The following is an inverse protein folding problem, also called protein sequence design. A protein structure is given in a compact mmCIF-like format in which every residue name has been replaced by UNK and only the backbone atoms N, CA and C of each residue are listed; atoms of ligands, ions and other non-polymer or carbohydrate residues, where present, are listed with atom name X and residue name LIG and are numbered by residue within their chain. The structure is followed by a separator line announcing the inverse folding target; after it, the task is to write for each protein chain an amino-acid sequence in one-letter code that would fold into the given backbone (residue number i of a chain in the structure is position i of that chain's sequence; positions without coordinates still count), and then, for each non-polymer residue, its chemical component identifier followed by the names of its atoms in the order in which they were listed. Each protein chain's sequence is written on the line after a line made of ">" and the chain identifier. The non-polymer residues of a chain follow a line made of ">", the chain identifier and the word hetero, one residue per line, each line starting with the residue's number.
data_IF_362576901899
#
_entry.id   IF_362576901899
#
_cell.length_a   1.000
_cell.length_b   1.000
_cell.length_c   1.000
_cell.angle_alpha   90.00
_cell.angle_beta   90.00
_cell.angle_gamma   90.00
#
_symmetry.space_group_name_H-M   'P 1'
#
loop_
_entity.id
_entity.type
_entity.pdbx_description
1 polymer ?
#
# COMPACT_ATOMS: atom_id res chain seq x y z
N UNK A 1 1.17 9.05 -25.94
CA UNK A 1 0.84 8.90 -24.69
C UNK A 1 -0.19 7.30 -23.87
N UNK A 2 0.78 6.68 -23.35
CA UNK A 2 0.28 5.31 -22.16
C UNK A 2 -0.32 6.24 -21.21
N UNK A 3 -1.72 6.00 -20.41
CA UNK A 3 -2.56 5.73 -19.11
C UNK A 3 -2.53 4.48 -18.97
N UNK A 4 -2.33 4.57 -17.29
CA UNK A 4 -2.15 3.57 -16.56
C UNK A 4 -3.97 3.05 -16.86
N UNK A 5 -4.39 2.12 -16.54
CA UNK A 5 -5.87 1.50 -16.55
C UNK A 5 -6.18 0.35 -16.24
N UNK A 6 -5.76 0.53 -14.58
CA UNK A 6 -5.58 -0.03 -13.28
C UNK A 6 -5.03 0.93 -12.11
N UNK A 7 -5.47 0.78 -11.05
CA UNK A 7 -5.10 1.67 -10.14
C UNK A 7 -5.49 0.38 -8.78
N UNK A 8 -4.33 0.73 -7.50
CA UNK A 8 -5.26 0.24 -6.14
C UNK A 8 -5.38 0.88 -5.66
N UNK A 9 -6.87 0.17 -4.60
CA UNK A 9 -6.73 0.92 -3.44
C UNK A 9 -6.78 0.59 -2.06
N UNK A 10 -6.10 0.88 -1.50
CA UNK A 10 -5.85 0.03 0.13
C UNK A 10 -6.79 1.06 1.23
N UNK A 11 -7.26 0.45 1.76
CA UNK A 11 -8.53 0.92 2.98
C UNK A 11 -8.88 0.20 3.82
N UNK A 12 -8.11 0.88 5.52
CA UNK A 12 -8.87 0.03 6.71
C UNK A 12 -10.40 -0.08 6.21
N UNK A 13 -11.07 -1.37 6.80
CA UNK A 13 -12.55 -1.34 6.95
C UNK A 13 -12.69 -0.18 8.23
N UNK A 14 -13.75 0.54 7.87
CA UNK A 14 -14.21 1.18 8.85
C UNK A 14 -15.08 0.40 10.41
N UNK A 15 -15.13 -0.82 9.75
CA UNK A 15 -15.95 -1.49 10.94
C UNK A 15 -15.11 -2.55 11.32
N UNK A 16 -14.54 -3.43 10.84
CA UNK A 16 -14.00 -4.78 11.50
C UNK A 16 -12.19 -3.84 11.03
N UNK A 17 -11.90 -2.99 11.34
CA UNK A 17 -10.06 -2.73 11.38
C UNK A 17 -9.83 -3.20 9.89
N UNK A 18 -9.76 -4.14 9.33
CA UNK A 18 -8.92 -4.93 8.06
C UNK A 18 -8.45 -3.80 7.29
N UNK A 19 -7.38 -3.81 6.91
CA UNK A 19 -6.79 -3.20 5.53
C UNK A 19 -7.08 -4.57 4.48
N UNK A 20 -7.99 -3.58 3.50
CA UNK A 20 -7.87 -4.54 1.85
C UNK A 20 -7.44 -4.05 0.63
N UNK A 21 -6.86 -4.40 -0.18
CA UNK A 21 -6.82 -3.98 -1.51
C UNK A 21 -7.35 -4.33 -2.83
N UNK A 22 -7.61 -3.31 -3.39
CA UNK A 22 -9.24 -3.13 -4.33
C UNK A 22 -8.42 -2.76 -5.69
N UNK A 23 -8.35 -4.19 -6.60
CA UNK A 23 -7.93 -3.50 -7.88
C UNK A 23 -9.30 -2.59 -8.80
N UNK A 24 -9.19 -1.46 -9.26
CA UNK A 24 -9.85 -0.77 -9.82
C UNK A 24 -9.23 -0.53 -11.68
N UNK A 25 -10.64 -1.05 -12.05
CA UNK A 25 -10.58 -0.35 -13.29
C UNK A 25 -10.98 0.77 -14.10
N UNK A 26 -9.94 1.61 -15.01
CA UNK A 26 -10.79 2.73 -15.63
C UNK A 26 -11.99 2.58 -16.22
N UNK A 27 -11.96 1.43 -16.82
CA UNK A 27 -13.30 0.74 -17.43
C UNK A 27 -14.19 1.04 -16.74
N UNK A 28 -14.15 0.41 -15.27
CA UNK A 28 -15.72 0.30 -14.30
C UNK A 28 -16.28 1.60 -14.34
N UNK A 29 -15.82 2.42 -14.85
CA UNK A 29 -16.43 3.89 -14.65
C UNK A 29 -16.92 4.21 -16.06
N UNK A 30 -17.20 3.36 -17.15
CA UNK A 30 -17.45 3.68 -18.35
C UNK A 30 -18.91 4.32 -18.20
N UNK A 31 -19.76 5.28 -18.72
CA UNK A 31 -21.02 5.87 -19.00
C UNK A 31 -21.47 6.22 -17.57
N UNK A 32 -21.18 6.43 -16.63
CA UNK A 32 -21.64 7.13 -15.39
C UNK A 32 -22.20 6.13 -14.21
N UNK A 33 -21.14 4.69 -14.03
CA UNK A 33 -21.37 4.29 -13.12
C UNK A 33 -20.55 4.71 -11.69
N UNK A 34 -21.55 4.09 -10.65
CA UNK A 34 -20.97 3.95 -9.11
C UNK A 34 -20.53 2.81 -8.95
N UNK A 35 -19.27 3.23 -8.23
CA UNK A 35 -18.82 1.60 -7.85
C UNK A 35 -18.95 1.50 -6.46
N UNK A 36 -19.03 0.60 -5.32
CA UNK A 36 -19.25 0.40 -4.24
C UNK A 36 -17.88 -0.37 -3.96
N UNK A 37 -17.46 -0.19 -3.13
CA UNK A 37 -16.54 -0.76 -2.14
C UNK A 37 -16.83 -1.47 -0.79
N UNK A 38 -17.40 -3.31 -0.84
CA UNK A 38 -17.24 -3.56 0.47
C UNK A 38 -16.00 -4.34 0.90
N UNK A 39 -16.19 -4.48 2.57
CA UNK A 39 -15.02 -5.58 3.13
C UNK A 39 -15.74 -7.12 3.12
N UNK A 40 -14.59 -7.45 2.80
CA UNK A 40 -14.72 -9.23 3.05
C UNK A 40 -15.89 -9.25 4.62
N UNK A 41 -15.86 -8.60 5.40
CA UNK A 41 -16.69 -8.69 6.71
C UNK A 41 -18.68 -8.08 6.21
N UNK A 42 -18.39 -7.44 5.13
CA UNK A 42 -19.62 -6.68 4.44
C UNK A 42 -20.01 -5.57 4.17
N UNK A 43 -19.34 -4.35 5.25
CA UNK A 43 -19.21 -3.27 5.58
C UNK A 43 -18.98 -3.09 3.89
N UNK A 44 -19.35 -1.54 3.86
CA UNK A 44 -19.07 -0.48 2.96
C UNK A 44 -17.62 0.12 3.43
N UNK A 45 -17.06 -0.04 2.38
CA UNK A 45 -15.46 0.91 2.81
C UNK A 45 -15.42 2.09 1.75
N UNK A 46 -15.88 2.47 0.80
CA UNK A 46 -16.37 3.76 -0.31
C UNK A 46 -17.03 3.50 -1.58
N UNK A 47 -17.88 4.39 -1.61
CA UNK A 47 -18.14 4.77 -2.87
C UNK A 47 -17.49 5.81 -3.73
N UNK A 48 -17.34 4.97 -5.36
CA UNK A 48 -16.84 5.95 -5.74
C UNK A 48 -17.42 6.31 -7.14
N UNK A 49 -17.87 7.60 -7.39
CA UNK A 49 -18.95 8.48 -8.69
C UNK A 49 -17.46 9.23 -9.43
N UNK A 50 -18.13 8.76 -10.97
CA UNK A 50 -17.41 9.46 -11.73
C UNK A 50 -18.38 10.67 -12.42
N UNK A 51 -17.73 11.86 -12.57
CA UNK A 51 -18.74 12.78 -12.86
C UNK A 51 -18.04 13.74 -14.05
N UNK A 52 -18.73 14.57 -14.37
CA UNK A 52 -18.49 15.37 -15.77
C UNK A 52 -17.16 15.87 -15.69
N UNK A 53 -16.27 15.90 -16.90
CA UNK A 53 -15.17 16.22 -17.22
C UNK A 53 -13.94 15.32 -16.32
N UNK A 54 -14.09 14.25 -16.10
CA UNK A 54 -12.89 13.56 -15.46
C UNK A 54 -12.53 13.44 -14.15
N UNK A 55 -13.23 14.24 -13.28
CA UNK A 55 -13.25 13.61 -11.74
C UNK A 55 -14.33 12.86 -10.78
N UNK A 56 -13.36 12.64 -10.09
CA UNK A 56 -14.20 10.98 -9.42
C UNK A 56 -14.30 11.70 -7.49
N UNK A 57 -15.07 10.91 -7.52
CA UNK A 57 -15.78 11.57 -5.96
C UNK A 57 -15.94 9.96 -4.81
N UNK A 58 -14.76 10.03 -4.02
CA UNK A 58 -14.93 9.14 -3.27
C UNK A 58 -15.86 10.06 -2.03
N UNK A 59 -16.72 8.67 -1.56
CA UNK A 59 -17.70 8.87 -0.24
C UNK A 59 -16.84 7.74 0.24
N UNK A 60 -15.99 8.42 1.63
CA UNK A 60 -15.18 7.55 2.41
C UNK A 60 -16.17 7.48 4.05
N UNK A 61 -16.47 6.87 4.28
CA UNK A 61 -17.38 6.55 5.75
C UNK A 61 -15.61 6.56 6.59
N UNK A 62 -15.90 7.48 7.77
CA UNK A 62 -15.17 7.55 8.91
C UNK A 62 -15.76 7.06 10.16
N UNK A 63 -14.87 6.11 10.85
CA UNK A 63 -15.09 5.86 11.94
C UNK A 63 -14.81 6.83 13.31
N UNK A 64 -13.61 7.74 12.81
CA UNK A 64 -13.20 8.93 13.99
C UNK A 64 -14.20 9.65 14.42
N UNK A 65 -14.54 10.56 13.20
CA UNK A 65 -15.56 11.48 13.19
C UNK A 65 -17.06 11.43 12.68
N UNK A 66 -17.01 9.61 12.57
CA UNK A 66 -18.58 9.63 12.30
C UNK A 66 -19.36 10.12 11.03
N UNK A 67 -18.55 10.28 10.36
CA UNK A 67 -18.72 11.11 9.33
C UNK A 67 -18.80 10.51 7.89
N UNK A 68 -19.22 11.02 6.45
CA UNK A 68 -19.00 10.46 5.42
C UNK A 68 -18.06 11.65 4.84
N UNK A 69 -16.62 11.55 4.23
CA UNK A 69 -15.77 12.17 3.48
C UNK A 69 -15.98 12.14 2.53
N UNK A 70 -16.08 13.25 1.71
CA UNK A 70 -16.30 13.55 -0.24
C UNK A 70 -14.69 14.17 -0.44
N UNK A 71 -13.44 13.20 -1.12
CA UNK A 71 -12.29 13.58 -2.09
C UNK A 71 -12.82 13.41 -3.51
N UNK A 72 -12.39 15.15 -3.93
CA UNK A 72 -12.32 14.95 -5.39
C UNK A 72 -11.46 14.98 -6.05
N UNK A 73 -10.60 13.71 -6.99
CA UNK A 73 -9.91 13.23 -7.22
C UNK A 73 -9.58 13.68 -9.02
N UNK A 74 -8.36 14.17 -9.22
CA UNK A 74 -8.68 14.36 -10.69
C UNK A 74 -8.11 12.92 -11.47
N UNK A 75 -9.01 12.70 -12.61
CA UNK A 75 -8.54 10.94 -12.93
C UNK A 75 -6.87 10.96 -13.71
N UNK A 76 -6.55 12.84 -13.69
CA UNK A 76 -5.31 12.46 -14.10
C UNK A 76 -4.17 12.14 -13.12
N UNK A 77 -4.82 12.35 -11.67
CA UNK A 77 -4.17 11.60 -10.37
C UNK A 77 -3.95 10.20 -10.46
N UNK A 78 -5.34 9.90 -10.51
CA UNK A 78 -5.72 8.53 -10.57
C UNK A 78 -5.06 7.18 -11.19
N UNK A 79 -4.95 7.55 -12.69
CA UNK A 79 -5.01 7.29 -13.55
C UNK A 79 -2.95 7.01 -14.10
N UNK A 80 -2.26 7.82 -13.15
CA UNK A 80 -0.93 8.11 -13.18
C UNK A 80 -0.07 7.29 -12.64
N UNK A 81 0.91 6.71 -13.07
CA UNK A 81 1.64 5.73 -13.29
C UNK A 81 2.59 6.20 -11.81
N UNK A 82 3.26 7.19 -11.30
CA UNK A 82 4.15 7.62 -10.22
C UNK A 82 3.14 8.96 -9.38
N UNK A 83 1.70 8.54 -8.82
CA UNK A 83 0.96 9.82 -8.06
C UNK A 83 0.27 8.42 -7.01
N UNK A 84 0.39 8.51 -5.83
CA UNK A 84 -0.54 8.14 -4.84
C UNK A 84 -1.69 9.13 -4.28
N UNK A 85 -2.98 9.45 -4.54
CA UNK A 85 -3.48 10.04 -3.40
C UNK A 85 -4.04 9.18 -2.17
N UNK A 86 -4.02 10.26 -1.13
CA UNK A 86 -4.00 9.71 0.06
C UNK A 86 -5.85 10.43 0.10
N UNK A 87 -6.31 9.60 0.63
CA UNK A 87 -7.74 9.70 1.34
C UNK A 87 -7.62 10.14 3.11
N UNK A 88 -7.97 11.49 3.44
CA UNK A 88 -7.64 11.31 4.90
C UNK A 88 -9.11 12.06 5.63
N UNK A 89 -9.22 12.09 6.56
CA UNK A 89 -10.30 12.51 7.29
C UNK A 89 -9.98 13.92 7.95
N UNK A 90 -10.64 14.88 6.83
CA UNK A 90 -10.01 16.47 7.29
C UNK A 90 -10.55 17.05 8.57
N UNK A 91 -11.41 16.42 9.36
CA UNK A 91 -11.63 16.93 10.66
C UNK A 91 -10.51 16.37 11.62
N UNK A 92 -9.91 15.47 12.00
CA UNK A 92 -8.75 14.36 12.30
C UNK A 92 -7.52 14.82 12.21
N UNK A 93 -7.46 14.58 10.78
CA UNK A 93 -6.08 14.92 9.87
C UNK A 93 -5.67 13.27 9.95
N UNK A 94 -6.71 12.27 9.95
CA UNK A 94 -5.87 10.65 10.02
C UNK A 94 -5.79 10.24 8.31
N UNK A 95 -5.03 9.18 7.80
CA UNK A 95 -5.17 8.22 6.80
C UNK A 95 -6.59 7.92 6.87
N UNK A 96 -7.23 7.35 5.88
CA UNK A 96 -8.50 6.55 5.72
C UNK A 96 -7.84 5.31 4.78
N UNK A 97 -7.15 6.09 3.47
CA UNK A 97 -7.17 4.57 2.45
C UNK A 97 -5.57 5.74 1.39
N UNK A 98 -5.07 4.45 0.42
CA UNK A 98 -4.26 5.20 -0.24
C UNK A 98 -5.19 4.54 -1.45
N UNK A 99 -4.69 5.40 -2.68
CA UNK A 99 -5.13 5.29 -4.05
C UNK A 99 -3.80 5.66 -4.86
N UNK A 100 -3.60 4.65 -5.92
CA UNK A 100 -2.36 4.73 -6.74
C UNK A 100 -2.18 3.46 -7.77
N UNK A 101 -1.16 3.64 -8.30
CA UNK A 101 0.07 2.13 -8.45
C UNK A 101 0.36 1.54 -7.21
N UNK A 102 -0.03 -0.15 -7.44
CA UNK A 102 0.03 -0.81 -6.93
C UNK A 102 1.49 -0.94 -5.94
N UNK A 103 2.34 -1.07 -6.66
CA UNK A 103 3.88 -1.22 -6.14
C UNK A 103 4.10 0.51 -4.88
N UNK A 104 3.41 1.48 -5.50
CA UNK A 104 3.61 2.41 -4.29
C UNK A 104 2.88 2.31 -3.48
N UNK A 105 1.78 2.06 -3.61
CA UNK A 105 0.40 1.82 -2.68
C UNK A 105 0.44 1.23 -1.45
N UNK A 106 1.57 -0.05 -1.96
CA UNK A 106 2.11 -1.02 -1.51
C UNK A 106 3.30 -0.56 -0.31
N UNK A 107 3.79 0.54 -0.79
CA UNK A 107 5.09 0.97 -0.33
C UNK A 107 4.46 1.50 0.84
N UNK A 108 3.52 2.87 0.48
CA UNK A 108 2.89 3.73 1.58
C UNK A 108 2.44 3.17 2.63
N UNK A 109 1.39 1.73 2.81
CA UNK A 109 1.16 0.83 3.81
C UNK A 109 2.06 0.21 4.68
N UNK A 110 3.34 -0.17 4.21
CA UNK A 110 4.35 -0.48 5.05
C UNK A 110 5.24 0.26 5.33
N UNK A 111 5.13 1.73 4.75
CA UNK A 111 5.75 2.57 5.81
C UNK A 111 4.82 2.90 7.00
N UNK A 112 3.58 3.28 6.79
CA UNK A 112 2.70 3.59 7.93
C UNK A 112 3.08 2.43 8.86
N UNK A 113 3.04 1.29 8.22
CA UNK A 113 2.75 -0.09 9.58
C UNK A 113 4.22 0.49 10.26
N UNK A 114 5.28 0.21 9.86
CA UNK A 114 6.75 -0.04 10.25
C UNK A 114 6.76 1.07 11.41
N UNK A 115 6.03 2.42 10.81
CA UNK A 115 5.91 3.96 11.52
C UNK A 115 5.28 3.43 12.49
N UNK A 116 4.10 3.40 12.97
CA UNK A 116 3.46 3.15 13.36
C UNK A 116 3.79 2.23 14.57
N UNK A 117 4.60 1.16 14.39
CA UNK A 117 4.98 0.05 15.44
C UNK A 117 6.33 0.52 16.01
N UNK A 118 7.01 1.40 15.58
CA UNK A 118 8.79 1.79 16.23
C UNK A 118 7.90 2.74 17.13
N UNK A 119 6.68 3.39 16.72
CA UNK A 119 6.31 4.94 17.62
C UNK A 119 5.53 3.94 19.18
N UNK A 120 4.47 2.91 19.06
CA UNK A 120 4.01 2.29 20.32
C UNK A 120 5.16 1.49 21.07
N UNK A 121 6.21 1.24 19.98
CA UNK A 121 7.45 0.52 21.12
C UNK A 121 8.24 1.70 21.66
N UNK A 122 8.68 2.36 21.18
CA UNK A 122 9.14 3.63 21.88
C UNK A 122 8.36 4.30 23.15
N UNK A 123 6.98 4.22 22.86
CA UNK A 123 6.31 4.60 23.97
C UNK A 123 6.29 3.58 24.83
N UNK A 124 6.21 2.30 24.96
CA UNK A 124 6.08 1.18 25.46
C UNK A 124 7.61 1.26 26.27
N UNK A 125 8.59 1.54 25.69
CA UNK A 125 10.00 1.31 26.44
C UNK A 125 10.19 2.47 27.62
N UNK A 126 9.36 3.64 27.38
CA UNK A 126 9.32 5.09 28.13
C UNK A 126 8.78 4.45 29.37
N UNK A 127 7.23 3.86 29.59
CA UNK A 127 6.56 4.09 30.08
C UNK A 127 6.82 2.50 30.89
N UNK A 128 7.36 1.61 30.85
CA UNK A 128 7.99 0.04 31.32
C UNK A 128 9.96 0.74 31.28
N UNK A 129 10.64 1.13 32.52
CA UNK A 129 11.39 1.13 33.02
C UNK A 129 12.64 0.51 32.75
N UNK A 130 12.60 -0.60 31.52
CA UNK A 130 12.97 -2.04 31.19
C UNK A 130 14.41 -1.84 30.98
N UNK A 131 14.82 -1.72 32.76
CA UNK A 131 16.14 -2.06 32.85
C UNK A 131 16.73 -3.40 32.20
N UNK A 132 17.15 -3.14 30.93
CA UNK A 132 18.10 -4.59 30.40
C UNK A 132 19.10 -4.32 31.58
N UNK A 133 19.21 -5.24 32.36
CA UNK A 133 19.64 -5.82 33.47
C UNK A 133 21.21 -6.53 32.79
N UNK A 134 22.44 -6.35 33.46
CA UNK A 134 23.64 -7.44 32.94
C UNK A 134 23.43 -8.75 32.68
N UNK A 135 22.01 -9.34 33.16
CA UNK A 135 21.42 -10.88 33.88
C UNK A 135 20.71 -11.10 32.37
N UNK A 136 20.37 -9.84 31.66
CA UNK A 136 19.53 -10.20 30.57
C UNK A 136 19.71 -10.35 28.93
N UNK A 137 21.75 -9.72 28.57
CA UNK A 137 22.05 -10.03 28.04
C UNK A 137 22.51 -11.19 27.03
N UNK A 138 22.88 -12.30 28.22
CA UNK A 138 22.86 -13.49 27.95
C UNK A 138 21.71 -14.19 26.95
N UNK A 139 20.47 -13.81 27.02
CA UNK A 139 19.27 -14.09 26.51
C UNK A 139 18.88 -13.58 25.04
N UNK A 140 19.07 -12.40 24.74
CA UNK A 140 19.59 -11.70 23.76
C UNK A 140 20.57 -12.09 22.65
N UNK A 141 21.44 -12.62 22.92
CA UNK A 141 22.72 -13.34 22.30
C UNK A 141 21.83 -14.54 21.48
N UNK A 142 21.32 -15.60 22.66
CA UNK A 142 20.70 -16.70 21.92
C UNK A 142 19.90 -16.44 20.77
N UNK A 143 18.71 -15.44 20.39
CA UNK A 143 17.70 -15.57 19.64
C UNK A 143 18.45 -14.95 18.56
N UNK A 144 19.08 -14.15 18.07
CA UNK A 144 19.92 -13.70 16.89
C UNK A 144 20.82 -15.08 16.34
N UNK A 145 21.19 -16.10 17.02
CA UNK A 145 21.33 -17.51 16.62
C UNK A 145 20.34 -18.62 16.13
N UNK A 146 19.19 -18.19 16.71
CA UNK A 146 17.72 -18.94 16.43
C UNK A 146 17.53 -18.64 14.48
N UNK A 147 17.76 -16.97 14.69
CA UNK A 147 16.74 -16.89 13.57
C UNK A 147 18.05 -16.62 12.28
N UNK A 148 19.46 -17.37 12.47
CA UNK A 148 20.56 -17.70 11.36
C UNK A 148 20.38 -19.27 11.26
N UNK A 149 19.54 -19.87 11.95
CA UNK A 149 19.37 -21.41 12.15
C UNK A 149 18.36 -21.85 11.32
N UNK A 150 17.55 -20.79 10.98
CA UNK A 150 15.97 -21.51 10.32
C UNK A 150 15.89 -20.90 8.80
N UNK A 151 16.80 -19.92 8.46
CA UNK A 151 16.99 -19.31 7.12
C UNK A 151 17.73 -19.86 6.44
N UNK A 152 17.68 -21.38 5.81
CA UNK A 152 17.99 -22.23 4.61
C UNK A 152 17.60 -21.25 3.21
N UNK A 153 18.13 -20.26 3.00
CA UNK A 153 18.09 -19.84 1.76
C UNK A 153 18.82 -20.26 0.94
N UNK A 154 18.76 -20.94 0.04
CA UNK A 154 19.70 -21.78 -1.08
C UNK A 154 20.07 -20.70 -1.92
N UNK A 155 21.05 -20.09 -2.00
CA UNK A 155 21.40 -19.33 -3.09
C UNK A 155 21.80 -20.40 -4.37
N UNK A 156 21.09 -20.65 -5.01
CA UNK A 156 21.52 -21.83 -6.51
C UNK A 156 22.14 -20.87 -7.31
N UNK A 157 23.42 -21.24 -7.50
CA UNK A 157 24.23 -20.25 -7.88
C UNK A 157 23.79 -20.87 -9.55
N UNK A 158 24.06 -19.93 -10.67
CA UNK A 158 23.80 -20.08 -12.15
C UNK A 158 24.85 -19.33 -12.76
N UNK A 159 26.13 -19.80 -13.30
CA UNK A 159 26.91 -18.83 -14.19
C UNK A 159 26.02 -19.22 -15.10
N UNK A 160 26.42 -18.02 -16.49
CA UNK A 160 25.83 -18.65 -17.71
C UNK A 160 26.71 -16.95 -17.58
N UNK A 161 28.25 -16.97 -18.03
CA UNK A 161 28.88 -16.97 -19.41
C UNK A 161 28.96 -15.88 -20.39
N UNK A 162 30.16 -15.27 -19.89
CA UNK A 162 30.65 -14.17 -21.03
C UNK A 162 31.10 -14.89 -22.05
N UNK A 163 29.97 -14.33 -23.76
CA UNK A 163 30.50 -13.77 -24.73
C UNK A 163 30.49 -12.41 -25.51
N UNK A 164 31.21 -12.04 -26.05
CA UNK A 164 31.31 -10.36 -26.40
C UNK A 164 31.03 -11.19 -28.15
N UNK A 165 30.89 -9.77 -28.79
CA UNK A 165 29.84 -9.85 -30.04
C UNK A 165 30.68 -10.37 -31.17
N UNK A 166 30.65 -11.07 -32.31
CA UNK A 166 30.78 -11.39 -33.61
C UNK A 166 30.20 -10.34 -34.45
N UNK A 167 30.50 -9.15 -35.16
CA UNK A 167 29.82 -8.58 -36.07
C UNK A 167 29.80 -9.26 -37.50
N UNK A 168 28.62 -8.54 -38.26
CA UNK A 168 28.78 -8.80 -40.27
C UNK A 168 27.66 -9.16 -40.88
N UNK A 169 26.85 -8.85 -41.72
CA UNK A 169 26.41 -8.55 -42.89
C UNK A 169 24.86 -9.22 -43.04
N UNK A 170 24.22 -7.79 -43.83
CA UNK A 170 23.31 -7.83 -44.96
C UNK A 170 23.54 -8.88 -45.23
N UNK A 171 22.00 -9.11 -45.88
CA UNK A 171 21.38 -9.40 -47.70
C UNK A 171 20.16 -9.70 -47.34
N UNK A 172 19.43 -8.89 -48.50
CA UNK A 172 17.94 -8.60 -48.99
C UNK A 172 17.87 -9.94 -49.61
N UNK A 173 16.61 -10.15 -49.52
CA UNK A 173 15.60 -10.55 -50.90
C UNK A 173 14.13 -9.98 -50.00
#
# INVERSE_FOLDING_TARGET
>A
MLIATETMLAMHCPACGKLEFHRLSRFTFSGRKVLRIYCSCGSLKVIIETRQKGLYWFQVPCITCENMHLHTVPGSWLWQEQQVTELFCPEVGIELGYIGPDALVSQMVAEDEEYLLSEIIAGLIEEKNFQVTKEDLPVIEQIEKVEVSKGKFVLSDNQANTQEPKKIRRKRK
#
